data_IF_652618171102
#
_entry.id   IF_652618171102
#
_cell.length_a   1.000
_cell.length_b   1.000
_cell.length_c   1.000
_cell.angle_alpha   90.00
_cell.angle_beta   90.00
_cell.angle_gamma   90.00
#
_symmetry.space_group_name_H-M   'P 1'
#
loop_
_entity.id
_entity.type
_entity.pdbx_description
1 polymer ?
#
# COMPACT_ATOMS: atom_id res chain seq x y z
N UNK A 1 8.45 -4.92 -13.50
CA UNK A 1 8.36 -3.78 -12.43
C UNK A 1 7.28 -4.49 -11.55
N UNK A 2 7.01 -4.47 -10.45
CA UNK A 2 5.52 -3.93 -9.79
C UNK A 2 4.68 -3.07 -9.79
N UNK A 3 5.08 -1.73 -9.43
CA UNK A 3 4.78 -0.90 -10.32
C UNK A 3 4.51 -0.24 -11.72
N UNK A 4 3.40 0.54 -12.12
CA UNK A 4 3.46 1.14 -13.06
C UNK A 4 2.58 2.81 -13.29
N UNK A 5 2.86 3.39 -13.82
CA UNK A 5 2.37 5.19 -13.86
C UNK A 5 0.87 5.06 -14.85
N UNK A 6 1.33 4.22 -15.55
CA UNK A 6 -0.18 4.45 -16.39
C UNK A 6 -1.40 4.85 -16.06
N UNK A 7 -1.89 4.72 -15.14
CA UNK A 7 -3.25 4.50 -14.37
C UNK A 7 -3.65 5.85 -14.02
N UNK A 8 -1.71 7.06 -13.44
CA UNK A 8 -1.61 7.81 -12.79
C UNK A 8 -1.70 8.92 -14.15
N UNK A 9 -0.99 8.44 -14.68
CA UNK A 9 -0.97 9.31 -16.03
C UNK A 9 -1.95 9.91 -16.88
N UNK A 10 -2.87 8.98 -16.92
CA UNK A 10 -4.23 9.12 -17.88
C UNK A 10 -5.40 9.90 -17.39
N UNK A 11 -5.11 9.79 -15.26
CA UNK A 11 -5.94 10.60 -14.54
C UNK A 11 -5.22 11.91 -14.81
N UNK A 12 -3.88 12.19 -14.72
CA UNK A 12 -3.26 13.52 -14.73
C UNK A 12 -3.53 13.92 -15.83
N UNK A 13 -3.66 13.76 -17.22
CA UNK A 13 -4.48 14.56 -18.29
C UNK A 13 -2.96 15.39 -18.32
N UNK A 14 -1.87 14.92 -18.20
CA UNK A 14 -1.05 15.53 -18.49
C UNK A 14 -0.23 16.62 -17.52
N UNK A 15 -1.31 16.35 -15.78
CA UNK A 15 -0.79 17.29 -14.99
C UNK A 15 0.34 16.31 -14.44
N UNK A 16 1.13 17.16 -14.03
CA UNK A 16 2.86 16.36 -13.83
C UNK A 16 3.09 16.92 -12.42
N UNK A 17 2.14 18.08 -11.47
CA UNK A 17 1.65 18.23 -10.14
C UNK A 17 0.84 17.43 -9.29
N UNK A 18 -0.06 16.23 -9.89
CA UNK A 18 -0.83 15.63 -9.76
C UNK A 18 0.15 14.41 -9.68
N UNK A 19 1.02 13.75 -10.62
CA UNK A 19 1.76 12.91 -10.36
C UNK A 19 2.61 12.98 -9.29
N UNK A 20 3.32 13.91 -9.34
CA UNK A 20 4.16 14.12 -7.60
C UNK A 20 4.02 13.76 -6.41
N UNK A 21 2.52 14.57 -6.76
CA UNK A 21 1.98 13.99 -4.93
C UNK A 21 1.30 13.02 -5.24
N UNK A 22 0.86 11.83 -5.71
CA UNK A 22 0.51 10.68 -5.72
C UNK A 22 1.97 10.27 -5.08
N UNK A 23 3.18 10.33 -5.70
CA UNK A 23 4.20 9.55 -5.96
C UNK A 23 4.99 9.87 -4.52
N UNK A 24 4.35 11.76 -3.97
CA UNK A 24 4.96 11.52 -2.67
C UNK A 24 4.07 11.09 -1.52
N UNK A 25 2.72 11.26 -1.44
CA UNK A 25 2.02 10.31 -0.62
C UNK A 25 2.11 8.79 -0.69
N UNK A 26 3.05 8.57 -1.49
CA UNK A 26 3.53 7.06 -1.94
C UNK A 26 4.50 6.82 -1.15
N UNK A 27 5.37 7.33 -1.16
CA UNK A 27 6.86 7.55 -0.76
C UNK A 27 7.03 7.93 0.49
N UNK A 28 5.62 9.13 1.65
CA UNK A 28 5.84 9.41 2.61
C UNK A 28 4.85 8.47 3.62
N UNK A 29 3.75 8.50 3.13
CA UNK A 29 2.47 8.42 4.09
C UNK A 29 2.64 6.22 4.56
N UNK A 30 2.38 5.72 2.94
CA UNK A 30 2.02 4.30 2.57
C UNK A 30 3.00 3.71 4.13
N UNK A 31 4.49 4.01 3.67
CA UNK A 31 5.65 3.28 4.67
C UNK A 31 4.65 3.24 6.97
N UNK A 32 4.58 4.50 6.63
CA UNK A 32 4.06 4.95 8.11
C UNK A 32 2.49 4.37 8.15
N UNK A 33 2.00 4.22 7.45
CA UNK A 33 0.38 3.12 7.26
C UNK A 33 1.02 1.77 7.62
N UNK A 34 2.15 1.20 6.74
CA UNK A 34 2.03 -0.10 7.21
C UNK A 34 2.47 -0.39 8.49
N UNK A 35 3.82 0.45 8.62
CA UNK A 35 4.16 0.80 10.12
C UNK A 35 3.49 0.44 11.22
N UNK A 36 2.14 1.35 11.10
CA UNK A 36 0.92 1.24 12.26
C UNK A 36 0.32 -0.75 11.72
N UNK A 37 0.07 -0.82 10.64
CA UNK A 37 -0.34 -1.66 10.41
C UNK A 37 0.36 -2.81 11.02
N UNK A 38 1.62 -3.45 10.75
CA UNK A 38 2.41 -3.91 11.95
C UNK A 38 2.28 -4.37 13.11
N UNK A 39 2.34 -3.03 13.82
CA UNK A 39 1.74 -3.10 15.15
C UNK A 39 0.29 -2.96 15.62
N UNK A 40 -0.70 -2.99 14.60
CA UNK A 40 -2.08 -3.30 15.27
C UNK A 40 -1.85 -4.77 14.76
N UNK A 41 -1.50 -5.96 13.90
CA UNK A 41 -1.69 -7.21 13.62
C UNK A 41 -0.82 -7.32 14.77
N UNK A 42 0.81 -7.10 15.49
CA UNK A 42 1.32 -7.72 16.86
C UNK A 42 0.24 -7.40 17.97
N UNK A 43 -0.59 -5.83 17.84
CA UNK A 43 -1.62 -6.13 19.22
C UNK A 43 -2.65 -6.74 18.93
N UNK A 44 -3.33 -7.54 18.24
CA UNK A 44 -4.08 -7.94 17.41
C UNK A 44 -5.78 -7.29 17.34
N UNK A 45 -5.24 -6.08 16.72
CA UNK A 45 -5.84 -5.05 16.81
C UNK A 45 -6.42 -5.02 15.24
N UNK A 46 -7.95 -6.01 14.91
CA UNK A 46 -8.08 -6.19 13.56
C UNK A 46 -8.97 -4.90 12.87
N UNK A 47 -9.40 -4.24 13.99
CA UNK A 47 -10.21 -2.43 13.61
C UNK A 47 -9.21 -1.60 13.03
N UNK A 48 -8.08 -1.64 13.52
CA UNK A 48 -6.95 -0.59 13.14
C UNK A 48 -6.68 -0.96 12.23
N UNK A 49 -6.12 -2.87 12.05
CA UNK A 49 -5.76 -2.96 10.58
C UNK A 49 -6.28 -3.20 9.92
N UNK A 50 -7.92 -3.02 10.02
CA UNK A 50 -8.76 -2.95 8.46
C UNK A 50 -8.68 -1.63 8.08
N UNK A 51 -8.46 -0.37 8.54
CA UNK A 51 -8.46 0.92 8.73
C UNK A 51 -7.58 0.96 8.02
N UNK A 52 -6.28 0.62 8.86
CA UNK A 52 -4.70 0.93 7.48
C UNK A 52 -4.68 0.28 6.13
N UNK A 53 -5.05 -1.27 6.09
CA UNK A 53 -5.21 -2.04 4.63
C UNK A 53 -6.13 -0.79 3.67
N UNK A 54 -7.38 -0.45 4.41
CA UNK A 54 -7.85 -0.07 3.48
C UNK A 54 -7.67 1.71 3.07
N UNK A 55 -6.80 2.36 3.98
CA UNK A 55 -5.97 3.61 3.44
C UNK A 55 -4.47 3.04 2.69
N UNK A 56 -3.60 1.86 2.72
CA UNK A 56 -2.77 1.74 1.75
C UNK A 56 -3.25 1.08 0.11
N UNK A 57 -4.63 0.47 0.21
CA UNK A 57 -5.36 -0.11 -0.99
C UNK A 57 -5.10 0.98 -2.28
N UNK A 58 -5.67 2.39 -2.11
CA UNK A 58 -6.21 2.79 -2.90
C UNK A 58 -4.68 3.78 -3.47
N UNK A 59 -3.75 3.82 -2.90
CA UNK A 59 -2.10 4.26 -3.55
C UNK A 59 -1.80 3.09 -4.06
N UNK A 60 -1.55 1.87 -3.54
CA UNK A 60 -0.88 0.56 -4.44
C UNK A 60 -1.54 0.24 -5.54
N UNK A 61 -3.15 0.80 -5.62
CA UNK A 61 -3.77 0.90 -7.17
C UNK A 61 -3.46 1.87 -8.12
N UNK A 62 -3.52 2.94 -7.43
CA UNK A 62 -2.69 4.49 -8.23
C UNK A 62 -1.50 3.39 -9.24
N UNK A 63 -0.76 3.33 -8.75
CA UNK A 63 0.31 2.92 -8.76
C UNK A 63 0.21 1.51 -9.86
N UNK A 64 -0.49 0.80 -10.16
CA UNK A 64 -0.89 -0.32 -10.60
C UNK A 64 -0.74 -1.39 -10.11
N UNK A 65 0.05 -1.34 -9.15
CA UNK A 65 0.23 -2.66 -8.17
C UNK A 65 -0.88 -3.94 -7.84
N UNK A 66 -1.23 -4.17 -9.22
CA UNK A 66 -2.56 -4.90 -8.96
C UNK A 66 -2.46 -6.23 -8.19
N UNK A 67 -1.19 -6.87 -7.85
CA UNK A 67 -1.47 -8.27 -7.00
C UNK A 67 -1.28 -7.55 -5.33
N UNK A 68 -0.46 -6.55 -5.36
CA UNK A 68 -0.32 -5.74 -3.89
C UNK A 68 -1.75 -5.02 -3.61
N UNK A 69 -2.20 -4.71 -4.19
CA UNK A 69 -3.87 -4.38 -4.05
C UNK A 69 -4.93 -5.24 -3.40
N UNK A 70 -4.57 -6.53 -4.22
CA UNK A 70 -5.66 -7.67 -3.68
C UNK A 70 -4.95 -8.13 -2.44
N UNK A 71 -4.15 -7.85 -2.16
CA UNK A 71 -3.12 -8.79 -0.83
C UNK A 71 -3.64 -7.40 0.42
N UNK A 72 -4.03 -6.15 -0.10
CA UNK A 72 -4.30 -5.07 1.12
C UNK A 72 -5.98 -5.57 1.32
N UNK A 73 -6.39 -5.83 0.08
CA UNK A 73 -7.98 -5.76 -0.02
C UNK A 73 -8.25 -7.48 1.05
N UNK A 74 -7.54 -8.27 0.77
CA UNK A 74 -7.58 -9.52 1.68
C UNK A 74 -7.57 -9.20 3.21
N UNK A 75 -6.32 -8.37 3.21
CA UNK A 75 -6.28 -8.08 4.91
C UNK A 75 -7.33 -7.23 5.61
N UNK A 76 -7.62 -6.32 5.13
CA UNK A 76 -9.05 -5.54 4.57
C UNK A 76 -9.81 -6.53 5.36
N UNK A 77 -10.65 -6.75 4.58
CA UNK A 77 -11.62 -8.02 4.28
C UNK A 77 -11.22 -8.49 5.94
N UNK A 78 -10.28 -9.23 6.26
CA UNK A 78 -9.68 -10.28 7.08
C UNK A 78 -10.16 -9.53 8.75
N UNK A 79 -9.54 -7.99 8.65
CA UNK A 79 -9.94 -7.06 10.17
C UNK A 79 -11.20 -7.00 9.60
N UNK A 80 -12.11 -6.63 8.88
CA UNK A 80 -12.93 -6.64 9.10
C UNK A 80 -14.06 -7.70 10.16
N UNK A 81 -13.97 -8.81 9.20
CA UNK A 81 -14.39 -10.12 9.37
C UNK A 81 -13.70 -10.19 11.31
N UNK A 82 -12.72 -9.80 11.61
CA UNK A 82 -11.69 -10.23 12.83
C UNK A 82 -11.23 -11.69 12.84
N UNK A 83 -11.21 -12.13 11.51
CA UNK A 83 -10.15 -13.92 11.42
C UNK A 83 -9.12 -14.00 11.98
N UNK A 84 -8.40 -14.69 11.43
CA UNK A 84 -7.06 -15.30 11.66
C UNK A 84 -6.12 -14.38 11.81
N UNK A 85 -5.60 -13.72 12.77
CA UNK A 85 -4.34 -13.15 12.80
C UNK A 85 -3.27 -13.83 12.07
N UNK A 86 -2.84 -14.30 12.44
CA UNK A 86 -1.49 -15.44 11.76
C UNK A 86 -1.64 -15.27 10.28
N UNK A 87 -2.70 -15.85 9.61
CA UNK A 87 -2.80 -15.23 7.93
C UNK A 87 -2.88 -14.07 7.79
N UNK A 88 -3.32 -13.22 8.60
CA UNK A 88 -3.44 -11.70 7.89
C UNK A 88 -1.36 -11.42 8.39
N UNK A 89 -1.22 -11.67 9.36
CA UNK A 89 0.42 -11.40 9.09
C UNK A 89 1.20 -11.89 8.05
N UNK A 90 0.60 -13.38 7.63
CA UNK A 90 1.92 -13.99 6.72
C UNK A 90 1.01 -12.53 5.30
N UNK A 91 -0.17 -12.26 5.07
CA UNK A 91 0.02 -12.02 4.10
C UNK A 91 0.57 -10.39 4.38
N UNK A 92 0.84 -9.87 5.19
CA UNK A 92 1.24 -8.73 6.15
C UNK A 92 2.82 -8.93 5.29
N UNK A 93 3.40 -9.94 5.39
CA UNK A 93 4.94 -9.68 5.07
C UNK A 93 4.87 -9.80 3.49
N UNK A 94 4.23 -10.39 2.62
CA UNK A 94 4.38 -10.15 1.25
C UNK A 94 3.53 -8.57 1.09
N UNK A 95 2.55 -8.06 1.30
CA UNK A 95 2.36 -6.31 1.25
C UNK A 95 3.74 -5.73 1.57
N UNK A 96 4.17 -5.76 2.93
CA UNK A 96 5.54 -5.16 3.31
C UNK A 96 6.89 -5.18 2.30
N UNK A 97 6.84 -6.31 1.82
CA UNK A 97 7.79 -6.71 0.84
C UNK A 97 7.85 -6.16 -0.64
N UNK A 98 6.32 -5.64 -1.00
CA UNK A 98 6.05 -5.44 -2.39
C UNK A 98 6.31 -3.68 -2.55
N UNK A 99 5.42 -3.30 -1.07
CA UNK A 99 5.60 -2.04 -0.77
C UNK A 99 7.53 -1.59 -0.94
N UNK A 100 7.72 -2.36 0.02
CA UNK A 100 9.30 -1.75 -0.09
C UNK A 100 10.61 -2.03 -1.02
N UNK A 101 9.63 -2.71 -1.84
CA UNK A 101 10.19 -2.88 -3.13
C UNK A 101 10.35 -1.53 -3.83
N UNK A 102 9.05 -1.29 -4.08
CA UNK A 102 8.36 -0.50 -5.03
C UNK A 102 9.16 0.96 -4.37
N UNK A 103 8.93 1.63 -3.26
CA UNK A 103 9.50 2.09 -2.31
C UNK A 103 11.04 2.74 -2.90
N UNK A 104 11.88 1.44 -3.20
CA UNK A 104 13.29 1.53 -3.64
C UNK A 104 13.01 2.26 -5.19
N UNK A 105 12.48 1.16 -5.75
CA UNK A 105 12.47 1.76 -7.24
C UNK A 105 11.96 3.14 -7.24
N UNK A 106 10.61 3.47 -6.81
CA UNK A 106 10.41 5.36 -6.81
C UNK A 106 11.86 6.20 -6.33
N UNK A 107 12.25 5.77 -5.51
CA UNK A 107 13.48 7.06 -5.06
C UNK A 107 14.28 6.71 -5.96
N UNK A 108 14.92 5.83 -6.54
CA UNK A 108 15.62 6.07 -7.29
C UNK A 108 15.26 6.62 -8.62
N UNK A 109 13.88 6.22 -9.34
CA UNK A 109 13.24 6.71 -10.76
C UNK A 109 13.26 7.94 -10.06
N UNK A 110 13.15 8.83 -9.08
CA UNK A 110 12.68 9.95 -9.34
C UNK A 110 13.97 10.97 -8.29
N UNK A 111 14.83 10.54 -8.20
CA UNK A 111 15.53 11.30 -7.09
C UNK A 111 15.32 11.57 -5.87
N UNK A 112 14.33 10.86 -4.86
CA UNK A 112 14.13 11.53 -3.57
C UNK A 112 14.75 10.12 -2.66
#
# INVERSE_FOLDING_TARGET
MIYNLDKINEMAEGDEDFINSVISVFLEEVPQDLEGLEIALNNKDHEQAYQLAHKIKPNVDLLGMDQTRATALEIETMGKQEADISQMTELFQILKKDINQVVGELKNDFNR
#
